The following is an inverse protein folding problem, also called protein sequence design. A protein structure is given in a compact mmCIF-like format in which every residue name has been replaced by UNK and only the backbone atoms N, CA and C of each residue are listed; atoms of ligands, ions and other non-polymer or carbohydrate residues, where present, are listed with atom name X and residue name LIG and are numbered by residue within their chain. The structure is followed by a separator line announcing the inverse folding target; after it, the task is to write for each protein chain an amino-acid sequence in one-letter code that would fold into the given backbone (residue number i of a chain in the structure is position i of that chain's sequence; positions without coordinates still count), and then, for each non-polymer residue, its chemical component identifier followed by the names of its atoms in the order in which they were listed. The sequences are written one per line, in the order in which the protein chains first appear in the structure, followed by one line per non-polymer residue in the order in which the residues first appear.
data_IF_310325594423
#
_entry.id   IF_310325594423
#
_cell.length_a   1.000
_cell.length_b   1.000
_cell.length_c   1.000
_cell.angle_alpha   90.00
_cell.angle_beta   90.00
_cell.angle_gamma   90.00
#
_symmetry.space_group_name_H-M   'P 1'
#
loop_
_entity.id
_entity.type
_entity.pdbx_description
1 polymer ?
#
# COMPACT_ATOMS: atom_id res chain seq x y z
N UNK A 1 15.20 8.07 51.09
CA UNK A 1 14.54 9.20 50.60
C UNK A 1 14.80 9.06 49.13
N UNK A 2 14.10 8.40 48.18
CA UNK A 2 14.16 8.07 46.60
C UNK A 2 12.93 9.21 46.39
N UNK A 3 13.70 10.16 45.70
CA UNK A 3 12.65 11.19 44.98
C UNK A 3 11.61 10.26 44.01
N UNK A 4 10.50 11.21 43.30
CA UNK A 4 10.09 10.86 42.18
C UNK A 4 10.95 10.96 41.00
N UNK A 5 10.90 9.19 40.41
CA UNK A 5 11.08 9.16 39.13
C UNK A 5 10.53 10.08 38.24
N UNK A 6 11.00 11.10 38.00
CA UNK A 6 10.60 12.15 36.92
C UNK A 6 9.76 11.10 35.27
N UNK A 7 9.01 11.22 34.88
CA UNK A 7 8.62 10.51 33.65
C UNK A 7 9.04 10.44 32.63
N UNK A 8 9.40 10.18 32.00
CA UNK A 8 10.58 10.83 30.84
C UNK A 8 9.22 11.31 29.73
N UNK A 9 9.02 12.39 29.15
CA UNK A 9 8.02 12.78 28.07
C UNK A 9 8.47 12.16 26.91
N UNK A 10 7.67 11.26 26.08
CA UNK A 10 8.46 10.41 24.74
C UNK A 10 9.13 11.71 24.07
N UNK A 11 10.04 11.45 23.49
CA UNK A 11 10.71 11.71 22.38
C UNK A 11 9.37 12.37 21.18
N UNK A 12 9.86 13.32 19.65
CA UNK A 12 8.96 13.60 19.13
C UNK A 12 8.61 12.15 18.32
N UNK A 13 9.62 11.46 17.97
CA UNK A 13 9.52 10.77 16.91
C UNK A 13 8.55 9.23 17.44
N UNK A 14 8.37 9.13 18.75
CA UNK A 14 7.93 8.19 19.63
C UNK A 14 6.15 8.46 19.98
N UNK A 15 6.41 9.86 19.71
CA UNK A 15 4.63 10.61 19.58
C UNK A 15 4.30 10.02 18.45
N UNK A 16 5.14 10.59 17.70
CA UNK A 16 4.64 10.19 16.25
C UNK A 16 4.43 8.76 15.70
N UNK A 17 4.93 8.04 15.84
CA UNK A 17 5.04 6.51 15.61
C UNK A 17 3.21 5.91 16.97
N UNK A 18 3.21 6.50 17.84
CA UNK A 18 2.52 6.37 19.07
C UNK A 18 0.75 7.29 18.06
N UNK A 19 0.83 7.81 17.26
CA UNK A 19 0.10 8.31 16.33
C UNK A 19 -0.67 7.78 15.38
N UNK A 20 0.53 7.32 14.95
CA UNK A 20 0.20 6.21 13.53
C UNK A 20 -0.39 4.94 13.73
N UNK A 21 -0.06 4.56 14.87
CA UNK A 21 -0.72 2.85 15.66
C UNK A 21 -2.29 3.18 16.11
N UNK A 22 -2.53 4.57 16.66
CA UNK A 22 -3.66 5.06 17.74
C UNK A 22 -4.87 4.49 16.59
N UNK A 23 -5.13 4.78 15.34
CA UNK A 23 -6.38 4.72 14.43
C UNK A 23 -6.93 3.43 14.99
N UNK A 24 -6.10 2.27 14.15
CA UNK A 24 -6.30 0.89 14.32
C UNK A 24 -6.33 0.09 15.91
N UNK A 25 -5.28 0.47 17.13
CA UNK A 25 -5.68 -0.13 18.27
C UNK A 25 -7.46 0.67 18.76
N UNK A 26 -7.78 1.64 18.29
CA UNK A 26 -8.52 2.21 19.03
C UNK A 26 -9.94 1.33 18.32
N UNK A 27 -10.13 0.81 16.97
CA UNK A 27 -10.98 0.40 16.03
C UNK A 27 -10.96 -1.03 17.33
N UNK A 28 -9.84 -1.57 17.36
CA UNK A 28 -9.80 -2.41 18.16
C UNK A 28 -10.09 -2.92 19.31
N UNK A 29 -9.88 -1.56 19.91
CA UNK A 29 -10.52 -1.79 21.52
C UNK A 29 -12.04 -1.10 21.39
N UNK A 30 -12.81 -0.85 20.80
CA UNK A 30 -14.06 -0.31 20.76
C UNK A 30 -14.80 -1.74 20.73
N UNK A 31 -14.27 -2.63 20.07
CA UNK A 31 -14.92 -4.13 19.56
C UNK A 31 -14.86 -5.19 21.21
N UNK A 32 -13.91 -4.77 21.84
CA UNK A 32 -13.11 -5.53 23.31
C UNK A 32 -14.05 -4.80 24.03
N UNK A 33 -14.48 -3.93 24.28
CA UNK A 33 -15.47 -2.89 25.40
C UNK A 33 -16.76 -3.47 24.75
N UNK A 34 -17.37 -4.12 23.59
CA UNK A 34 -18.78 -4.38 23.52
C UNK A 34 -18.95 -6.02 23.62
N UNK A 35 -17.52 -6.53 23.57
CA UNK A 35 -17.64 -7.83 24.08
C UNK A 35 -17.52 -8.29 25.77
N UNK A 36 -16.52 -7.42 26.02
CA UNK A 36 -16.59 -7.23 27.56
C UNK A 36 -17.27 -6.58 28.70
N UNK A 37 -18.64 -5.84 27.76
CA UNK A 37 -20.23 -5.65 28.46
C UNK A 37 -20.71 -6.85 28.64
N UNK A 38 -20.53 -8.06 28.17
CA UNK A 38 -21.60 -9.05 27.82
C UNK A 38 -21.09 -10.15 29.47
N UNK A 39 -19.88 -9.81 30.10
CA UNK A 39 -19.59 -11.10 30.76
C UNK A 39 -19.45 -10.50 32.34
N UNK A 40 -21.18 -10.12 32.95
CA UNK A 40 -21.11 -9.78 34.01
C UNK A 40 -20.83 -11.27 35.44
N UNK A 41 -19.51 -10.62 35.73
CA UNK A 41 -18.89 -10.65 37.39
C UNK A 41 -17.23 -10.40 37.47
N UNK A 42 -17.60 -9.41 38.34
CA UNK A 42 -16.05 -8.37 38.50
C UNK A 42 -15.63 -9.02 39.56
N UNK A 43 -16.20 -9.74 39.60
CA UNK A 43 -15.40 -10.57 41.11
C UNK A 43 -14.88 -12.32 41.51
N UNK A 44 -14.67 -12.53 40.02
CA UNK A 44 -14.60 -13.89 40.15
C UNK A 44 -12.63 -13.85 40.43
N UNK A 45 -12.25 -14.28 41.71
CA UNK A 45 -11.19 -14.33 42.28
C UNK A 45 -10.29 -14.91 41.67
N UNK A 46 -8.88 -14.70 41.16
CA UNK A 46 -8.10 -14.71 40.00
C UNK A 46 -7.36 -15.87 40.59
N UNK A 47 -7.28 -16.57 41.90
CA UNK A 47 -6.52 -17.70 42.32
C UNK A 47 -6.96 -18.73 42.10
N UNK A 48 -7.70 -19.18 41.34
CA UNK A 48 -7.91 -20.52 40.70
C UNK A 48 -7.87 -20.46 39.64
N UNK A 49 -7.31 -19.90 38.56
CA UNK A 49 -7.03 -19.49 37.30
C UNK A 49 -5.24 -20.25 37.21
N UNK A 50 -4.18 -19.94 37.95
CA UNK A 50 -3.13 -20.66 38.29
C UNK A 50 -2.55 -22.16 38.29
N UNK A 51 -3.95 -22.91 39.30
CA UNK A 51 -3.35 -24.21 39.35
C UNK A 51 -3.79 -25.25 38.38
N UNK A 52 -2.26 -25.59 37.71
CA UNK A 52 -2.41 -26.30 36.70
C UNK A 52 -1.61 -25.65 35.45
N UNK A 53 -1.06 -24.75 35.32
CA UNK A 53 -0.79 -24.24 34.55
C UNK A 53 1.02 -24.34 34.48
N UNK A 54 1.39 -24.69 33.25
CA UNK A 54 2.84 -24.80 33.39
C UNK A 54 3.89 -23.21 33.46
N UNK A 55 4.93 -23.20 34.63
CA UNK A 55 5.67 -22.30 34.80
C UNK A 55 5.83 -21.18 33.98
N UNK A 56 6.02 -21.34 32.27
CA UNK A 56 5.82 -20.35 31.52
C UNK A 56 5.04 -19.67 30.79
N UNK A 57 3.86 -20.36 30.68
CA UNK A 57 2.37 -20.23 30.73
C UNK A 57 1.51 -19.10 31.82
N UNK A 58 1.96 -19.40 33.51
CA UNK A 58 1.89 -18.65 34.20
C UNK A 58 2.37 -17.34 34.23
N UNK A 59 3.75 -17.14 33.94
CA UNK A 59 4.68 -16.34 33.18
C UNK A 59 4.20 -15.34 32.27
N UNK A 60 3.73 -15.69 31.28
CA UNK A 60 3.20 -15.33 30.28
C UNK A 60 1.65 -14.54 30.54
N UNK A 61 0.78 -14.89 31.41
CA UNK A 61 -0.63 -14.42 32.12
C UNK A 61 0.05 -13.26 32.58
N UNK A 62 0.81 -13.26 34.15
CA UNK A 62 1.33 -12.56 34.53
C UNK A 62 1.89 -11.32 34.19
N UNK A 63 2.70 -11.23 32.81
CA UNK A 63 3.35 -10.13 32.01
C UNK A 63 2.10 -9.62 31.16
N UNK A 64 1.25 -10.48 30.90
CA UNK A 64 0.25 -9.83 30.38
C UNK A 64 -0.94 -9.21 31.17
N UNK A 65 -1.00 -9.78 32.34
CA UNK A 65 -1.90 -8.64 33.92
C UNK A 65 -0.88 -7.34 33.92
N UNK A 66 0.22 -7.52 33.97
CA UNK A 66 1.04 -6.44 34.61
C UNK A 66 0.77 -5.55 33.00
N UNK A 67 1.13 -5.54 31.94
CA UNK A 67 0.44 -5.13 30.89
C UNK A 67 -0.76 -4.40 30.88
N UNK A 68 -1.37 -4.65 31.02
CA UNK A 68 -3.07 -4.95 31.29
C UNK A 68 -3.38 -3.79 32.78
N UNK A 69 -2.67 -3.85 33.23
CA UNK A 69 -2.39 -3.06 34.60
C UNK A 69 -1.69 -1.19 34.24
N UNK A 70 -1.15 -1.21 33.72
CA UNK A 70 -0.32 -0.53 33.18
C UNK A 70 -1.05 0.33 32.15
N UNK A 71 -1.59 -0.32 31.18
CA UNK A 71 -3.12 0.06 30.57
C UNK A 71 -3.89 0.83 31.41
N UNK A 72 -4.69 0.01 32.34
CA UNK A 72 -5.57 0.33 33.19
C UNK A 72 -5.18 1.67 33.63
N UNK A 73 -4.11 2.27 34.69
CA UNK A 73 -3.65 3.58 34.75
C UNK A 73 -3.82 4.59 33.45
N UNK A 74 -3.08 4.05 31.87
CA UNK A 74 -3.26 4.55 30.70
C UNK A 74 -4.54 4.50 30.66
N UNK A 75 -5.51 4.17 31.15
CA UNK A 75 -7.28 4.12 30.59
C UNK A 75 -8.26 5.49 30.74
N UNK A 76 -7.43 6.15 31.43
CA UNK A 76 -8.25 7.94 31.82
C UNK A 76 -8.06 8.28 30.57
N UNK A 77 -6.40 8.43 29.85
CA UNK A 77 -5.71 8.88 28.92
C UNK A 77 -6.25 8.65 27.79
N UNK A 78 -6.57 7.10 27.82
CA UNK A 78 -6.73 6.41 26.39
C UNK A 78 -8.56 6.89 26.32
N UNK A 79 -9.17 6.96 27.29
CA UNK A 79 -10.76 7.17 26.67
C UNK A 79 -10.95 8.41 26.29
N UNK A 80 -9.83 9.53 26.74
CA UNK A 80 -9.91 11.28 26.50
C UNK A 80 -9.41 10.99 25.28
N UNK A 81 -8.29 10.48 24.73
CA UNK A 81 -7.03 9.92 23.69
C UNK A 81 -8.27 9.43 22.51
N UNK A 82 -9.17 8.33 22.95
CA UNK A 82 -9.84 7.58 22.43
C UNK A 82 -11.20 8.83 22.02
N UNK A 83 -11.78 9.14 22.48
CA UNK A 83 -12.69 10.29 21.38
C UNK A 83 -11.88 11.31 21.08
N UNK A 84 -11.27 11.86 21.36
CA UNK A 84 -10.47 12.60 20.14
C UNK A 84 -10.19 11.66 19.39
N UNK A 85 -9.84 10.49 18.84
CA UNK A 85 -9.59 10.08 17.95
C UNK A 85 -10.97 9.50 17.24
N UNK A 86 -12.11 9.26 17.66
CA UNK A 86 -13.35 8.90 17.36
C UNK A 86 -14.08 9.65 16.59
N UNK A 87 -13.65 11.05 17.32
CA UNK A 87 -14.13 12.62 16.58
C UNK A 87 -13.70 12.85 15.46
N UNK A 88 -11.72 12.40 15.18
CA UNK A 88 -10.92 12.87 13.78
C UNK A 88 -11.37 11.92 13.03
N UNK A 89 -11.62 10.98 13.41
CA UNK A 89 -12.00 9.27 12.52
C UNK A 89 -13.59 9.98 11.62
N UNK A 90 -14.66 10.34 12.94
CA UNK A 90 -15.83 11.13 12.36
C UNK A 90 -15.70 12.01 11.26
N UNK A 91 -14.59 13.58 11.86
CA UNK A 91 -14.60 14.57 11.07
C UNK A 91 -13.86 13.78 9.67
N UNK A 92 -13.04 12.91 9.44
CA UNK A 92 -12.26 12.53 8.55
C UNK A 92 -13.46 11.76 7.50
N UNK A 93 -14.70 11.14 8.15
CA UNK A 93 -15.15 10.62 7.06
C UNK A 93 -16.47 11.43 6.55
N UNK A 94 -16.64 12.31 7.50
CA UNK A 94 -17.57 13.58 7.19
C UNK A 94 -17.04 14.74 5.75
N UNK A 95 -15.86 14.88 5.70
CA UNK A 95 -14.86 15.58 4.81
C UNK A 95 -15.28 14.51 3.67
N UNK A 96 -16.08 14.86 2.85
CA UNK A 96 -16.00 14.90 1.58
C UNK A 96 -15.23 15.07 0.93
N UNK A 97 -13.33 14.45 0.32
CA UNK A 97 -12.11 15.25 0.08
C UNK A 97 -12.64 15.02 -1.48
N UNK A 98 -12.89 16.70 -1.74
CA UNK A 98 -13.31 16.38 -3.42
C UNK A 98 -11.83 16.71 -4.30
N UNK A 99 -11.49 15.61 -4.57
CA UNK A 99 -10.12 15.24 -5.13
C UNK A 99 -9.75 15.94 -6.43
N UNK A 100 -9.53 16.56 -6.76
CA UNK A 100 -9.42 17.49 -7.85
C UNK A 100 -7.98 17.38 -8.83
N UNK A 101 -7.31 16.84 -8.58
CA UNK A 101 -5.68 17.00 -8.76
C UNK A 101 -5.09 15.47 -8.33
N UNK A 102 -4.83 14.30 -9.32
CA UNK A 102 -3.89 13.34 -8.67
C UNK A 102 -2.89 12.98 -9.45
N UNK A 103 -2.13 13.51 -9.25
CA UNK A 103 -0.36 13.04 -9.46
C UNK A 103 0.05 11.25 -9.33
N UNK A 104 0.66 10.99 -10.86
CA UNK A 104 1.06 9.89 -10.30
C UNK A 104 2.72 9.58 -11.86
N UNK A 105 3.05 8.58 -11.36
CA UNK A 105 4.40 8.33 -12.08
C UNK A 105 4.55 7.75 -13.66
N UNK A 106 5.21 8.61 -14.63
CA UNK A 106 5.16 8.11 -15.84
C UNK A 106 4.70 8.68 -16.93
N UNK A 107 4.18 8.68 -18.09
CA UNK A 107 3.44 9.30 -18.91
C UNK A 107 2.25 8.76 -19.01
N UNK A 108 1.07 9.38 -19.91
CA UNK A 108 0.04 9.09 -20.17
C UNK A 108 0.04 7.90 -21.10
N UNK A 109 -0.60 6.70 -20.72
CA UNK A 109 -1.00 5.10 -20.78
C UNK A 109 0.01 4.49 -20.18
N UNK A 110 0.92 5.13 -19.10
CA UNK A 110 1.56 4.34 -18.17
C UNK A 110 0.84 3.42 -17.18
N UNK A 111 0.66 2.51 -16.88
CA UNK A 111 -0.44 1.21 -15.85
C UNK A 111 -0.94 2.56 -14.79
N UNK A 112 0.38 3.39 -14.33
CA UNK A 112 0.17 4.14 -13.20
C UNK A 112 -1.26 5.90 -13.74
N UNK A 113 -1.03 5.70 -14.99
CA UNK A 113 -2.22 6.88 -15.42
C UNK A 113 -3.59 6.02 -15.76
N UNK A 114 -3.24 4.31 -15.81
CA UNK A 114 -4.67 3.72 -15.98
C UNK A 114 -5.04 3.77 -14.49
N UNK A 115 -4.51 3.41 -13.68
CA UNK A 115 -5.02 3.21 -12.38
C UNK A 115 -5.35 4.42 -11.66
N UNK A 116 -5.10 5.95 -11.74
CA UNK A 116 -5.49 6.85 -11.72
C UNK A 116 -6.18 7.74 -12.44
N UNK A 117 -6.59 7.06 -14.22
CA UNK A 117 -7.92 7.59 -14.48
C UNK A 117 -8.82 6.45 -14.11
N UNK A 118 -8.58 5.27 -13.64
CA UNK A 118 -9.72 4.47 -12.95
C UNK A 118 -10.55 4.98 -11.71
N UNK A 119 -9.49 5.41 -11.03
CA UNK A 119 -9.98 5.60 -9.63
C UNK A 119 -10.33 6.93 -9.47
N UNK A 120 -9.70 7.84 -10.27
CA UNK A 120 -10.43 9.43 -10.15
C UNK A 120 -10.47 10.14 -11.38
N UNK A 121 -11.80 9.50 -12.47
CA UNK A 121 -12.06 9.93 -13.49
C UNK A 121 -11.89 11.40 -13.83
N UNK A 122 -12.91 11.99 -12.61
CA UNK A 122 -13.44 13.71 -12.97
C UNK A 122 -12.12 14.34 -12.37
N UNK A 123 -10.85 13.71 -11.93
CA UNK A 123 -9.43 14.50 -11.85
C UNK A 123 -8.26 15.10 -12.61
N UNK A 124 -8.21 15.93 -12.49
CA UNK A 124 -6.90 16.31 -13.15
C UNK A 124 -5.45 15.47 -12.82
N UNK A 125 -5.53 14.26 -14.18
CA UNK A 125 -4.18 13.73 -13.74
C UNK A 125 -2.84 14.22 -14.79
N UNK A 126 -2.15 14.39 -13.35
CA UNK A 126 -0.79 14.85 -13.75
C UNK A 126 0.52 14.07 -13.62
N UNK A 127 1.16 13.89 -14.62
CA UNK A 127 2.41 13.25 -14.61
C UNK A 127 3.34 13.41 -14.25
N UNK A 128 4.21 12.83 -12.97
CA UNK A 128 5.44 12.64 -12.68
C UNK A 128 6.83 12.05 -12.82
N UNK A 129 7.73 12.42 -12.37
CA UNK A 129 9.16 11.80 -13.02
C UNK A 129 9.71 10.71 -12.13
N UNK A 130 9.21 10.97 -10.59
CA UNK A 130 9.80 9.67 -9.59
C UNK A 130 8.24 9.71 -8.24
N UNK A 131 8.16 8.15 -7.72
CA UNK A 131 7.68 8.38 -6.75
C UNK A 131 7.88 9.53 -5.48
N UNK A 132 9.34 9.64 -5.44
CA UNK A 132 9.53 11.40 -4.35
C UNK A 132 8.84 12.12 -4.88
N UNK A 133 8.56 12.37 -6.18
CA UNK A 133 7.93 14.20 -6.67
C UNK A 133 6.91 13.93 -6.35
N UNK A 134 6.22 12.78 -6.62
CA UNK A 134 4.21 12.37 -6.37
C UNK A 134 4.35 12.78 -5.14
N UNK A 135 5.06 11.68 -4.11
CA UNK A 135 5.02 12.53 -2.76
C UNK A 135 4.85 14.34 -2.27
N UNK A 136 5.95 14.39 -2.41
CA UNK A 136 6.46 15.45 -2.33
C UNK A 136 5.50 16.82 -3.31
N UNK A 137 4.50 16.62 -3.93
CA UNK A 137 3.25 17.01 -4.91
C UNK A 137 2.34 17.14 -3.65
N UNK A 138 2.17 16.08 -3.10
CA UNK A 138 1.34 15.65 -2.07
C UNK A 138 1.45 16.61 -0.57
N UNK A 139 2.36 16.43 -0.05
CA UNK A 139 2.85 17.18 1.07
C UNK A 139 2.86 18.47 1.12
N UNK A 140 3.27 18.91 -0.45
CA UNK A 140 3.47 20.29 -0.59
C UNK A 140 2.05 21.26 -0.97
N UNK A 141 0.92 19.93 -1.12
CA UNK A 141 -0.27 20.67 -1.51
C UNK A 141 -0.35 20.85 -3.09
N UNK A 142 0.15 20.54 -3.78
CA UNK A 142 0.58 21.17 -5.26
C UNK A 142 -0.48 19.73 -6.02
N UNK A 143 -0.92 19.07 -5.58
CA UNK A 143 -2.04 17.52 -6.08
C UNK A 143 -2.65 17.27 -4.39
N UNK A 144 -3.54 16.81 -4.52
CA UNK A 144 -4.75 16.29 -3.88
C UNK A 144 -4.13 14.96 -3.18
N UNK A 145 -4.19 14.19 -4.06
CA UNK A 145 -3.50 12.82 -4.02
C UNK A 145 -2.21 12.43 -4.89
N UNK A 146 -1.70 11.49 -4.57
CA UNK A 146 -1.09 10.56 -5.64
C UNK A 146 -1.58 9.26 -5.78
N UNK A 147 -1.30 8.48 -6.65
CA UNK A 147 -1.33 6.77 -7.15
C UNK A 147 -0.44 6.42 -7.31
N UNK A 148 0.52 5.45 -6.78
CA UNK A 148 1.37 4.58 -6.31
C UNK A 148 1.17 3.14 -6.53
N UNK A 149 2.39 2.88 -7.22
CA UNK A 149 2.07 1.09 -7.54
C UNK A 149 2.60 0.54 -6.13
N UNK A 150 2.50 0.14 -5.28
CA UNK A 150 3.35 -0.81 -3.72
C UNK A 150 3.61 -1.82 -3.80
N UNK A 151 2.33 -2.80 -4.73
CA UNK A 151 3.20 -4.50 -5.12
C UNK A 151 2.92 -4.32 -6.74
N UNK A 152 3.42 -5.55 -6.95
CA UNK A 152 3.38 -6.56 -8.29
C UNK A 152 3.53 -8.15 -8.30
N UNK A 153 2.48 -8.62 -8.54
CA UNK A 153 2.61 -10.27 -7.95
C UNK A 153 3.35 -10.82 -8.73
N UNK A 154 4.65 -10.48 -9.87
CA UNK A 154 5.51 -11.09 -9.91
C UNK A 154 6.71 -10.16 -9.72
N UNK A 155 7.17 -9.05 -9.66
CA UNK A 155 8.16 -8.60 -9.15
C UNK A 155 7.86 -8.03 -7.95
N UNK A 156 7.07 -8.53 -6.88
CA UNK A 156 7.13 -8.43 -5.54
C UNK A 156 7.20 -7.05 -5.31
N UNK A 157 7.36 -6.53 -4.06
CA UNK A 157 6.89 -5.35 -3.40
C UNK A 157 7.84 -4.33 -3.47
N UNK A 158 7.62 -3.20 -4.25
CA UNK A 158 8.61 -1.91 -4.55
C UNK A 158 8.60 -0.78 -2.94
N UNK A 159 9.82 -1.44 -2.83
CA UNK A 159 10.70 -0.90 -1.47
C UNK A 159 10.37 0.64 -1.38
N UNK A 160 10.92 1.45 -2.67
CA UNK A 160 11.04 2.65 -2.91
C UNK A 160 9.70 3.71 -1.91
N UNK A 161 8.52 2.83 -2.47
CA UNK A 161 7.15 3.25 -2.36
C UNK A 161 7.25 3.27 -0.62
N UNK A 162 6.94 2.12 -0.07
CA UNK A 162 6.88 2.00 1.62
C UNK A 162 8.06 2.71 2.38
N UNK A 163 9.65 3.06 1.99
CA UNK A 163 10.41 4.06 2.75
C UNK A 163 9.46 5.13 2.19
N UNK A 164 9.06 5.76 1.37
CA UNK A 164 8.63 7.46 1.12
C UNK A 164 7.28 7.39 2.17
N UNK A 165 6.43 6.33 2.27
CA UNK A 165 5.36 6.30 3.39
C UNK A 165 5.76 6.20 4.56
N UNK A 166 7.19 6.11 4.95
CA UNK A 166 7.68 6.13 6.04
C UNK A 166 8.00 7.18 6.83
N UNK A 167 8.79 7.49 5.85
CA UNK A 167 9.59 8.95 5.82
C UNK A 167 8.52 10.26 6.32
N UNK A 168 7.66 9.71 5.38
CA UNK A 168 6.44 10.97 5.13
C UNK A 168 5.13 10.87 5.72
N UNK A 169 4.65 11.71 6.38
CA UNK A 169 2.70 11.69 6.54
C UNK A 169 1.97 11.73 5.84
N UNK A 170 1.94 10.70 5.02
CA UNK A 170 1.34 10.23 4.16
C UNK A 170 0.31 9.31 4.31
N UNK A 171 -1.11 9.22 3.96
CA UNK A 171 -2.12 8.64 4.65
C UNK A 171 -2.28 7.19 3.50
N UNK A 172 -2.87 6.51 3.66
CA UNK A 172 -2.93 5.43 2.66
C UNK A 172 -4.77 5.57 2.28
N UNK A 173 -5.43 5.96 1.59
CA UNK A 173 -7.15 5.99 1.41
C UNK A 173 -7.69 5.00 0.30
N UNK A 174 -7.09 5.06 -0.21
CA UNK A 174 -8.08 3.52 -1.34
C UNK A 174 -6.88 2.76 -2.01
N UNK A 175 -7.43 1.85 -2.15
CA UNK A 175 -6.06 0.67 -2.74
C UNK A 175 -7.22 0.06 -4.15
N UNK A 176 -6.34 -0.16 -5.33
CA UNK A 176 -6.87 -0.99 -5.94
C UNK A 176 -5.86 -1.97 -6.78
N UNK A 177 -6.83 -2.96 -7.72
CA UNK A 177 -5.98 -3.75 -8.17
C UNK A 177 -6.25 -3.92 -9.79
N UNK A 178 -4.64 -3.71 -10.33
CA UNK A 178 -5.12 -3.31 -11.86
C UNK A 178 -4.47 -4.76 -12.69
N UNK A 179 -4.66 -5.19 -13.42
CA UNK A 179 -4.48 -6.44 -14.11
C UNK A 179 -3.87 -5.50 -14.83
N UNK A 180 -2.20 -6.44 -15.09
CA UNK A 180 -1.27 -6.14 -16.25
C UNK A 180 -1.30 -6.91 -17.87
N UNK A 181 -1.46 -6.62 -18.57
CA UNK A 181 -1.48 -7.49 -19.42
C UNK A 181 -1.04 -6.77 -20.62
N UNK A 182 0.59 -7.82 -21.11
CA UNK A 182 1.33 -6.96 -21.89
C UNK A 182 1.06 -7.78 -23.45
N UNK A 183 0.77 -6.30 -24.44
CA UNK A 183 0.65 -6.84 -25.43
C UNK A 183 1.80 -6.66 -26.71
N UNK A 184 1.80 -6.89 -27.98
CA UNK A 184 3.07 -6.54 -28.85
C UNK A 184 2.48 -5.79 -29.52
N UNK A 185 3.18 -4.48 -30.00
CA UNK A 185 2.50 -3.16 -30.40
C UNK A 185 3.19 -2.70 -31.61
N UNK A 186 3.28 -2.57 -32.83
CA UNK A 186 3.56 -2.47 -33.98
C UNK A 186 2.85 -1.20 -34.51
N UNK A 187 3.31 -0.55 -35.83
CA UNK A 187 2.82 0.68 -36.53
C UNK A 187 2.40 -0.48 -37.66
N UNK A 188 0.86 0.48 -37.80
CA UNK A 188 -0.06 -0.06 -38.83
C UNK A 188 0.93 -0.16 -39.93
N UNK A 189 0.51 -2.07 -40.36
CA UNK A 189 0.76 -2.41 -41.68
C UNK A 189 1.96 -3.41 -41.22
N UNK A 190 2.73 -3.24 -40.33
CA UNK A 190 3.25 -3.98 -39.67
C UNK A 190 2.93 -5.63 -39.49
N UNK A 191 3.32 -6.52 -39.52
CA UNK A 191 3.10 -8.34 -39.11
C UNK A 191 4.17 -8.74 -37.80
N UNK A 192 3.58 -9.48 -37.28
CA UNK A 192 4.97 -10.21 -36.37
C UNK A 192 6.03 -10.84 -36.92
N UNK A 193 5.35 -10.98 -38.10
CA UNK A 193 6.87 -12.25 -38.53
C UNK A 193 7.88 -11.09 -39.01
N UNK A 194 7.60 -9.76 -39.51
CA UNK A 194 8.55 -8.72 -39.94
C UNK A 194 9.52 -8.23 -38.81
N UNK A 195 8.94 -8.76 -37.79
CA UNK A 195 10.08 -7.76 -36.30
C UNK A 195 11.11 -8.47 -35.85
N UNK A 196 11.78 -7.49 -35.30
CA UNK A 196 12.99 -7.77 -35.09
C UNK A 196 13.65 -7.60 -33.91
N UNK A 197 12.80 -6.37 -33.93
CA UNK A 197 13.50 -5.71 -32.48
C UNK A 197 11.66 -5.00 -31.36
N UNK A 198 12.15 -5.47 -30.25
CA UNK A 198 11.38 -5.42 -29.11
C UNK A 198 11.39 -4.00 -28.31
N UNK A 199 11.17 -2.87 -28.42
CA UNK A 199 11.28 -1.70 -27.39
C UNK A 199 10.38 -1.93 -25.69
N UNK A 200 10.82 -1.96 -24.85
CA UNK A 200 10.22 -2.40 -23.87
C UNK A 200 10.56 -1.79 -22.15
N UNK A 201 10.56 -1.41 -21.19
CA UNK A 201 11.23 -1.11 -19.71
C UNK A 201 11.65 -2.65 -19.64
N UNK A 202 12.39 -3.19 -18.77
CA UNK A 202 13.25 -4.04 -18.54
C UNK A 202 12.62 -5.19 -17.85
N UNK A 203 11.61 -4.96 -16.90
CA UNK A 203 10.34 -5.92 -16.47
C UNK A 203 9.66 -6.74 -17.57
N UNK A 204 8.69 -5.82 -18.34
CA UNK A 204 7.98 -6.68 -19.36
C UNK A 204 9.00 -7.60 -20.07
N UNK A 205 10.21 -6.99 -20.53
CA UNK A 205 11.06 -7.99 -20.77
C UNK A 205 11.53 -9.48 -20.24
N UNK A 206 11.72 -9.63 -19.07
CA UNK A 206 11.66 -10.59 -18.13
C UNK A 206 10.44 -11.21 -18.13
N UNK A 207 9.16 -10.28 -17.82
CA UNK A 207 7.49 -11.04 -18.08
C UNK A 207 6.90 -11.66 -19.34
N UNK A 208 7.99 -11.62 -20.49
CA UNK A 208 7.69 -12.09 -21.53
C UNK A 208 8.97 -12.83 -22.56
N UNK A 209 9.77 -13.29 -21.75
CA UNK A 209 10.85 -13.90 -21.89
C UNK A 209 10.85 -15.18 -23.31
N UNK A 210 9.54 -16.02 -22.81
CA UNK A 210 9.45 -17.35 -23.46
C UNK A 210 8.86 -16.72 -25.10
N UNK A 211 8.08 -16.09 -25.18
CA UNK A 211 7.26 -15.08 -26.05
C UNK A 211 8.40 -14.52 -27.26
N UNK A 212 9.66 -13.88 -26.49
CA UNK A 212 10.35 -13.39 -27.50
C UNK A 212 11.23 -14.12 -28.06
N UNK A 213 12.06 -15.05 -27.07
CA UNK A 213 12.88 -16.29 -26.87
C UNK A 213 12.26 -17.02 -28.34
N UNK A 214 10.59 -17.61 -28.41
CA UNK A 214 10.29 -18.32 -29.48
C UNK A 214 10.18 -17.49 -30.51
N UNK A 215 10.23 -16.08 -30.68
CA UNK A 215 10.00 -15.43 -32.19
C UNK A 215 11.30 -14.97 -32.50
N UNK A 216 12.29 -15.05 -31.48
CA UNK A 216 13.84 -14.78 -32.03
C UNK A 216 13.77 -13.39 -31.85
N UNK A 217 13.01 -12.77 -31.18
CA UNK A 217 13.17 -10.83 -31.18
C UNK A 217 14.11 -10.91 -30.07
N UNK A 218 14.70 -9.54 -30.32
CA UNK A 218 15.61 -8.72 -29.74
C UNK A 218 15.19 -7.56 -28.74
N UNK A 219 15.49 -7.87 -27.83
CA UNK A 219 14.68 -6.62 -26.80
C UNK A 219 15.88 -5.73 -26.31
N UNK A 220 15.18 -4.84 -26.19
CA UNK A 220 15.60 -3.62 -26.26
C UNK A 220 15.58 -2.60 -24.88
N UNK A 221 15.51 -2.30 -23.77
CA UNK A 221 15.37 -1.74 -22.48
C UNK A 221 14.97 -0.28 -22.91
N UNK A 222 13.98 0.28 -22.56
CA UNK A 222 13.73 1.81 -22.76
C UNK A 222 13.43 2.19 -20.85
N UNK A 223 13.25 3.25 -20.74
CA UNK A 223 12.98 3.86 -19.50
C UNK A 223 11.52 3.70 -18.80
N UNK A 224 9.90 3.33 -19.90
CA UNK A 224 9.12 3.14 -19.57
C UNK A 224 7.90 2.30 -20.91
N UNK A 225 7.49 1.06 -20.55
CA UNK A 225 6.61 0.89 -21.29
C UNK A 225 5.65 1.93 -22.37
N UNK A 226 5.11 2.89 -21.86
CA UNK A 226 4.91 4.05 -22.68
C UNK A 226 5.65 4.56 -23.69
N UNK A 227 6.63 4.93 -23.01
CA UNK A 227 8.46 5.68 -23.62
C UNK A 227 8.49 4.80 -24.52
N UNK A 228 8.53 3.70 -25.09
CA UNK A 228 8.87 2.89 -25.65
C UNK A 228 8.07 2.74 -26.83
N UNK A 229 6.46 2.67 -26.74
CA UNK A 229 5.27 2.69 -27.40
C UNK A 229 5.34 3.98 -28.34
N UNK A 230 5.29 5.08 -27.36
CA UNK A 230 6.00 6.77 -28.31
C UNK A 230 7.13 6.40 -29.35
N UNK A 231 8.22 6.09 -28.80
CA UNK A 231 9.62 5.72 -30.00
C UNK A 231 9.31 4.58 -31.12
N UNK A 232 8.54 3.90 -30.90
CA UNK A 232 8.09 3.12 -31.86
C UNK A 232 7.30 3.65 -33.01
N UNK A 233 6.08 4.49 -32.43
CA UNK A 233 5.10 5.18 -33.20
C UNK A 233 6.37 6.28 -33.98
N UNK A 234 6.73 6.65 -33.48
CA UNK A 234 7.87 7.44 -33.92
C UNK A 234 8.43 7.45 -35.11
N UNK A 235 9.54 6.49 -34.61
CA UNK A 235 10.34 5.92 -35.64
C UNK A 235 9.50 5.02 -36.72
N UNK A 236 8.32 4.85 -36.70
CA UNK A 236 7.31 4.27 -38.20
C UNK A 236 8.13 3.28 -38.92
N UNK A 237 9.25 2.61 -37.88
CA UNK A 237 9.80 0.97 -38.96
C UNK A 237 8.88 -0.07 -38.70
N UNK A 238 8.69 -1.15 -39.38
CA UNK A 238 7.78 -1.99 -39.43
C UNK A 238 8.34 -3.53 -38.68
N UNK A 239 9.57 -3.25 -38.55
CA UNK A 239 10.43 -4.16 -38.24
C UNK A 239 10.86 -4.27 -36.47
N UNK A 240 10.36 -2.70 -35.96
CA UNK A 240 10.32 -2.37 -34.94
C UNK A 240 8.74 -2.55 -33.80
N UNK A 241 8.79 -3.30 -33.02
CA UNK A 241 7.38 -3.31 -32.64
C UNK A 241 7.94 -2.81 -30.66
N UNK A 242 6.88 -2.53 -29.89
CA UNK A 242 7.29 -2.08 -28.05
C UNK A 242 6.48 -3.37 -27.69
N UNK A 243 6.54 -3.68 -26.45
CA UNK A 243 5.54 -3.97 -25.22
C UNK A 243 5.56 -3.31 -24.70
N UNK A 244 3.89 -3.04 -24.33
CA UNK A 244 3.01 -2.29 -24.03
C UNK A 244 1.54 -2.88 -23.31
N UNK A 245 1.02 -1.70 -22.93
CA UNK A 245 -1.03 -2.02 -22.37
C UNK A 245 -1.39 -1.60 -24.03
N UNK A 246 -2.34 -2.84 -23.63
CA UNK A 246 -3.53 -2.64 -24.98
C UNK A 246 -3.91 -1.08 -25.47
N UNK A 247 -4.05 -0.40 -24.18
CA UNK A 247 -4.70 1.21 -24.49
C UNK A 247 -3.59 2.12 -25.13
N UNK A 248 -2.24 1.57 -24.86
CA UNK A 248 -1.04 2.42 -25.68
C UNK A 248 -1.44 2.01 -27.28
N UNK A 249 -1.97 1.47 -27.92
CA UNK A 249 -2.07 1.19 -29.13
C UNK A 249 -2.73 2.19 -29.60
N UNK A 250 -3.63 2.45 -29.11
CA UNK A 250 -4.54 3.85 -29.35
C UNK A 250 -4.02 5.33 -29.15
N UNK A 251 -3.13 5.18 -28.04
CA UNK A 251 -2.60 6.54 -27.58
C UNK A 251 -1.55 7.24 -28.50
N UNK A 252 -1.30 5.89 -29.17
CA UNK A 252 0.36 6.30 -30.02
C UNK A 252 -0.21 5.87 -31.42
N UNK A 253 -1.16 5.59 -31.72
CA UNK A 253 -1.66 5.09 -33.12
C UNK A 253 -0.92 3.55 -33.53
N UNK A 254 -0.89 3.04 -32.97
CA UNK A 254 -0.22 1.51 -32.89
C UNK A 254 -1.24 0.28 -33.09
N UNK A 255 -1.03 -0.97 -33.51
CA UNK A 255 -1.99 -1.94 -33.59
C UNK A 255 -0.97 -2.73 -33.02
N UNK A 256 -2.29 -3.79 -32.44
CA UNK A 256 -2.27 -4.80 -31.27
C UNK A 256 -1.48 -6.35 -32.55
N UNK A 257 -0.35 -6.27 -32.25
CA UNK A 257 0.55 -7.68 -33.45
C UNK A 257 -0.07 -8.94 -32.56
N UNK A 258 -0.04 -9.32 -31.16
CA UNK A 258 -0.01 -9.96 -30.47
C UNK A 258 -0.36 -9.65 -29.27
N UNK A 259 -1.15 -10.92 -28.56
CA UNK A 259 -1.94 -10.93 -27.52
C UNK A 259 -1.40 -11.88 -26.17
N UNK A 260 -1.39 -12.17 -25.22
CA UNK A 260 -1.17 -13.24 -24.01
C UNK A 260 0.41 -13.29 -24.51
N UNK A 261 1.14 -12.53 -24.30
CA UNK A 261 2.32 -12.69 -24.23
C UNK A 261 3.30 -13.18 -23.33
N UNK A 262 3.08 -12.78 -22.40
CA UNK A 262 3.17 -13.33 -20.42
C UNK A 262 3.60 -14.15 -20.85
N UNK A 263 4.79 -14.57 -19.28
CA UNK A 263 4.76 -16.28 -19.18
C UNK A 263 4.03 -16.55 -18.66
N UNK A 264 3.14 -15.98 -17.37
CA UNK A 264 2.18 -15.92 -16.50
C UNK A 264 1.16 -15.74 -16.74
N UNK A 265 -0.23 -16.46 -16.23
CA UNK A 265 -1.01 -15.60 -16.49
C UNK A 265 -1.87 -14.93 -15.87
N UNK A 266 -1.27 -14.71 -14.57
CA UNK A 266 -2.06 -13.73 -13.90
C UNK A 266 -0.55 -12.76 -13.31
N UNK A 267 -0.95 -11.29 -13.85
CA UNK A 267 0.26 -10.48 -13.53
C UNK A 267 -0.72 -9.10 -13.03
N UNK A 268 -0.40 -8.64 -11.91
CA UNK A 268 -1.40 -7.66 -11.10
C UNK A 268 -0.56 -6.79 -10.33
N UNK A 269 -0.61 -5.61 -10.53
CA UNK A 269 -0.13 -4.44 -9.74
C UNK A 269 -0.78 -4.08 -8.91
N UNK A 270 -0.76 -4.07 -7.61
CA UNK A 270 -2.02 -2.86 -6.66
C UNK A 270 -1.22 -1.78 -6.47
N UNK A 271 -1.95 -0.66 -6.60
CA UNK A 271 -1.47 0.18 -6.52
C UNK A 271 -2.62 0.92 -5.32
N UNK A 272 -1.94 2.34 -4.50
CA UNK A 272 -2.43 3.06 -3.12
C UNK A 272 -2.84 4.43 -3.78
N UNK A 273 -3.71 4.93 -3.22
CA UNK A 273 -3.82 6.67 -3.17
C UNK A 273 -3.43 7.17 -1.90
N UNK A 274 -2.48 8.04 -1.88
CA UNK A 274 -2.01 8.52 -0.25
C UNK A 274 -2.72 10.06 -0.73
N UNK A 275 -3.01 10.21 0.50
CA UNK A 275 -3.00 11.91 0.82
C UNK A 275 -2.20 12.57 2.01
N UNK A 276 -2.10 13.81 2.29
CA UNK A 276 -1.74 14.32 3.47
C UNK A 276 -2.84 14.27 4.88
N UNK A 277 -3.88 14.00 4.09
CA UNK A 277 -5.07 14.08 5.18
C UNK A 277 -5.68 12.49 4.69
N UNK A 278 -5.92 11.76 6.66
CA UNK A 278 -6.30 10.55 6.24
C UNK A 278 -7.77 10.62 5.98
N UNK A 279 -8.10 10.09 5.08
CA UNK A 279 -9.74 10.14 4.49
C UNK A 279 -10.27 8.85 4.57
N UNK A 280 -11.07 8.09 5.68
CA UNK A 280 -11.72 6.71 5.55
C UNK A 280 -12.83 6.39 4.84
N UNK A 281 -13.12 6.20 3.55
CA UNK A 281 -14.39 5.81 3.26
C UNK A 281 -15.05 5.03 4.02
N UNK A 282 -16.66 4.97 3.42
CA UNK A 282 -17.22 4.53 4.48
C UNK A 282 -17.70 2.89 3.92
N UNK A 283 -16.97 2.22 2.98
CA UNK A 283 -16.80 1.18 2.81
C UNK A 283 -15.32 0.55 2.59
N UNK A 284 -14.95 0.97 3.47
CA UNK A 284 -13.59 0.67 3.86
C UNK A 284 -13.26 -0.96 4.99
N UNK A 285 -12.91 -1.56 3.89
CA UNK A 285 -12.87 -2.85 4.64
C UNK A 285 -10.93 -3.46 4.88
N UNK A 286 -10.68 -2.70 4.82
CA UNK A 286 -8.80 -3.17 4.55
C UNK A 286 -8.12 -2.20 5.38
N UNK A 287 -7.59 -2.42 6.23
CA UNK A 287 -6.13 -1.18 6.57
C UNK A 287 -4.99 -2.00 6.07
N UNK A 288 -4.06 -0.98 6.21
CA UNK A 288 -2.45 -1.29 5.55
C UNK A 288 -1.93 -0.33 6.85
N UNK A 289 -1.05 -1.19 8.17
CA UNK A 289 -0.05 -0.54 8.80
C UNK A 289 0.92 -1.03 8.50
N UNK A 290 1.74 0.11 8.90
CA UNK A 290 3.23 0.30 8.18
C UNK A 290 3.86 0.93 9.89
N UNK A 291 4.72 -0.31 10.46
CA UNK A 291 5.31 -0.35 12.04
C UNK A 291 6.85 -0.75 11.81
N UNK A 292 7.31 0.21 12.87
CA UNK A 292 9.06 -0.65 13.33
C UNK A 292 9.01 -1.40 14.09
N UNK A 293 9.66 -2.36 14.42
CA UNK A 293 9.95 -3.23 15.42
C UNK A 293 10.99 -3.00 16.42
N UNK A 294 11.22 -3.11 17.32
CA UNK A 294 12.69 -3.48 18.23
C UNK A 294 13.13 -4.67 17.51
N UNK A 295 14.24 -4.56 17.10
CA UNK A 295 14.92 -5.75 16.47
C UNK A 295 16.01 -6.62 18.04
N UNK A 296 14.61 -7.38 18.13
CA UNK A 296 14.66 -8.12 19.23
C UNK A 296 14.01 -9.88 19.04
N UNK A 297 14.48 -10.52 20.12
CA UNK A 297 14.15 -12.00 19.70
C UNK A 297 12.24 -12.07 20.09
N UNK A 298 11.51 -12.20 19.23
CA UNK A 298 9.74 -12.33 19.60
C UNK A 298 8.79 -11.24 19.34
N UNK A 299 9.88 -9.88 18.73
CA UNK A 299 8.92 -9.00 18.57
C UNK A 299 7.71 -8.81 17.52
N UNK A 300 8.39 -9.49 16.41
CA UNK A 300 7.18 -9.68 15.50
C UNK A 300 6.26 -10.71 15.91
N UNK A 301 6.60 -11.62 16.25
CA UNK A 301 5.98 -12.49 17.11
C UNK A 301 4.60 -11.77 17.88
N UNK A 302 4.89 -11.33 18.80
CA UNK A 302 4.46 -10.74 19.30
C UNK A 302 2.90 -9.84 19.06
N UNK A 303 3.51 -9.31 18.05
CA UNK A 303 2.78 -7.93 17.34
C UNK A 303 1.86 -8.66 16.22
N UNK A 304 2.51 -9.74 15.83
CA UNK A 304 1.11 -10.84 15.01
C UNK A 304 -0.01 -11.77 16.03
N UNK A 305 0.80 -11.92 17.25
CA UNK A 305 0.00 -12.49 18.07
C UNK A 305 -1.40 -11.36 18.30
N UNK A 306 -1.03 -10.33 18.69
CA UNK A 306 -2.12 -8.98 19.25
C UNK A 306 -3.06 -8.64 18.21
N UNK A 307 -2.02 -9.14 16.72
CA UNK A 307 -3.28 -9.02 15.72
C UNK A 307 -4.52 -9.85 15.58
N UNK A 308 -4.19 -11.08 15.79
CA UNK A 308 -4.78 -12.64 15.61
C UNK A 308 -5.89 -12.05 16.76
N UNK A 309 -5.54 -11.49 17.99
CA UNK A 309 -6.33 -11.74 19.37
C UNK A 309 -7.86 -10.53 18.44
N UNK A 310 -7.58 -9.79 18.11
CA UNK A 310 -8.19 -8.66 17.49
C UNK A 310 -9.17 -9.66 16.15
N UNK A 311 -9.17 -10.51 15.69
CA UNK A 311 -9.77 -11.15 14.68
C UNK A 311 -9.15 -10.88 13.71
N UNK A 312 -8.32 -9.99 12.90
CA UNK A 312 -7.83 -9.39 12.37
C UNK A 312 -6.85 -10.27 11.48
N UNK A 313 -7.57 -10.52 9.61
CA UNK A 313 -6.56 -11.31 9.13
C UNK A 313 -5.61 -10.65 8.70
N UNK A 314 -4.75 -10.84 8.22
CA UNK A 314 -3.51 -10.59 7.75
C UNK A 314 -3.63 -11.24 6.12
N UNK A 315 -3.55 -10.20 5.06
CA UNK A 315 -3.51 -11.02 3.62
C UNK A 315 -2.30 -10.56 3.11
N UNK A 316 -1.78 -10.06 3.94
CA UNK A 316 -0.29 -9.81 3.01
C UNK A 316 0.91 -9.07 4.53
#
# INVERSE_FOLDING_TARGET
MEGPREMEVPGQTEREAAARLMPALVQAMAGWADASAKTTDPDATTADVDAGLSPYVANAIRRVREVVREMASARQWAQDAGWALGDAIAAARRRAAVIRSVVYLGKVGSHSNRSAAAQYPQSELVPVISFAEACACVIDGRADAAVLPIDNSTAGTIGEVYDLLLRHDLHIVRGAALAIRNVLLGVPGAHLEDIREVWTHPQPIAQCAGFLRTHGLRAVAMESTAAAADAVARRSDPAVAAIGSPEAAALYGLHVLAEGIDDTAVNQTRFVTVMRQLHVPDDATRVTLVFTLPNESGSLASVLARIADFGLNLVK
#
